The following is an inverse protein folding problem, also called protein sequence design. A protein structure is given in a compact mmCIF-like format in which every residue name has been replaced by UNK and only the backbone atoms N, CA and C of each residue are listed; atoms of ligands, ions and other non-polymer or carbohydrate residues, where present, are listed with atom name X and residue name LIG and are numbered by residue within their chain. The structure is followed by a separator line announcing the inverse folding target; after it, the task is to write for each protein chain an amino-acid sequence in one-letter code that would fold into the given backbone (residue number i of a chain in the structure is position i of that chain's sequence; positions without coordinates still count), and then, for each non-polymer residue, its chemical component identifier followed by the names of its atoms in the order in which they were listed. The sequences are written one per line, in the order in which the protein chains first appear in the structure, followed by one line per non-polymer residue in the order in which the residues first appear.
data_IF_083622434740
#
_entry.id   IF_083622434740
#
_cell.length_a   1.000
_cell.length_b   1.000
_cell.length_c   1.000
_cell.angle_alpha   90.00
_cell.angle_beta   90.00
_cell.angle_gamma   90.00
#
_symmetry.space_group_name_H-M   'P 1'
#
loop_
_entity.id
_entity.type
_entity.pdbx_description
1 polymer ?
#
# COMPACT_ATOMS: atom_id res chain seq x y z
N UNK A 1 -5.65 -12.04 0.00
CA UNK A 1 -5.13 -11.24 -0.09
C UNK A 1 -6.55 -10.36 -0.50
N UNK A 2 -6.16 -8.42 -0.07
CA UNK A 2 -6.72 -7.89 -0.35
C UNK A 2 -6.65 -6.83 -1.73
N UNK A 3 -7.14 -6.73 -2.59
CA UNK A 3 -6.45 -5.78 -4.16
C UNK A 3 -7.40 -4.56 -3.78
N UNK A 4 -6.81 -3.60 -3.82
CA UNK A 4 -7.11 -1.79 -3.53
C UNK A 4 -6.88 -1.45 -5.20
N UNK A 5 -8.14 -1.00 -5.57
CA UNK A 5 -7.50 -0.38 -6.90
C UNK A 5 -7.54 1.20 -6.51
N UNK A 6 -6.24 1.70 -6.42
CA UNK A 6 -5.89 3.11 -6.25
C UNK A 6 -5.55 4.26 -7.38
N UNK A 7 -5.75 3.80 -8.47
CA UNK A 7 -5.27 4.33 -9.42
C UNK A 7 -6.90 5.28 -9.68
N UNK A 8 -6.40 6.50 -9.28
CA UNK A 8 -8.04 7.07 -9.26
C UNK A 8 -7.65 8.19 -10.98
N UNK A 9 -6.03 8.26 -11.64
CA UNK A 9 -6.20 9.45 -12.53
C UNK A 9 -5.32 8.36 -13.63
N UNK A 10 -5.99 8.27 -14.88
CA UNK A 10 -5.23 7.79 -16.04
C UNK A 10 -3.95 8.50 -16.61
N UNK A 11 -4.41 9.57 -16.63
CA UNK A 11 -2.54 11.25 -16.44
C UNK A 11 -1.67 10.50 -15.70
N UNK A 12 -1.80 9.95 -13.94
CA UNK A 12 -0.58 9.30 -13.38
C UNK A 12 -0.20 8.04 -14.34
N UNK A 13 -1.11 6.82 -14.77
CA UNK A 13 -0.64 6.14 -15.24
C UNK A 13 0.54 6.07 -16.85
N UNK A 14 0.04 6.82 -17.32
CA UNK A 14 0.27 7.49 -18.85
C UNK A 14 1.90 7.87 -18.46
N UNK A 15 1.86 8.97 -17.22
CA UNK A 15 2.84 9.50 -16.72
C UNK A 15 4.26 8.30 -16.42
N UNK A 16 3.96 7.66 -15.50
CA UNK A 16 4.57 6.82 -15.08
C UNK A 16 5.16 6.20 -16.39
N UNK A 17 4.00 5.14 -17.21
CA UNK A 17 5.00 4.54 -18.78
C UNK A 17 5.63 5.63 -19.54
N UNK A 18 5.22 6.70 -18.98
CA UNK A 18 6.58 7.85 -20.18
C UNK A 18 7.44 7.87 -19.16
N UNK A 19 8.01 7.59 -18.00
CA UNK A 19 9.06 8.07 -17.04
C UNK A 19 9.43 6.58 -16.91
N UNK A 20 9.04 5.51 -16.91
CA UNK A 20 9.71 4.61 -17.09
C UNK A 20 10.57 4.16 -18.90
N UNK A 21 10.02 4.74 -19.77
CA UNK A 21 10.66 4.80 -21.04
C UNK A 21 12.03 6.01 -21.24
N UNK A 22 11.73 6.95 -20.40
CA UNK A 22 13.13 8.28 -20.55
C UNK A 22 14.03 7.77 -19.23
N UNK A 23 14.00 6.63 -18.11
CA UNK A 23 14.95 6.81 -17.46
C UNK A 23 15.91 5.73 -18.28
N UNK A 24 16.56 5.81 -18.99
CA UNK A 24 18.26 4.81 -19.00
C UNK A 24 19.23 4.92 -18.50
N UNK A 25 19.21 3.99 -17.25
CA UNK A 25 19.95 4.13 -15.72
C UNK A 25 20.26 5.13 -14.90
N UNK A 26 20.11 4.72 -13.66
CA UNK A 26 20.38 5.07 -11.99
C UNK A 26 19.89 6.84 -12.09
N UNK A 27 18.20 6.94 -11.79
CA UNK A 27 17.95 7.47 -11.03
C UNK A 27 16.30 6.84 -10.51
N UNK A 28 16.37 6.28 -9.25
CA UNK A 28 15.09 5.29 -8.57
C UNK A 28 14.44 6.61 -8.49
N UNK A 29 12.90 5.93 -9.13
CA UNK A 29 11.89 7.13 -9.12
C UNK A 29 11.82 7.40 -7.97
N UNK A 30 11.72 8.66 -7.52
CA UNK A 30 11.55 9.49 -6.09
C UNK A 30 10.47 8.97 -5.72
N UNK A 31 9.04 8.23 -5.79
CA UNK A 31 7.89 7.39 -5.45
C UNK A 31 7.71 8.26 -4.28
N UNK A 32 6.80 9.70 -4.33
CA UNK A 32 6.69 10.32 -3.22
C UNK A 32 5.94 9.58 -2.86
N UNK A 33 6.12 9.37 -1.08
CA UNK A 33 5.48 8.37 -0.48
C UNK A 33 4.23 8.42 -0.77
N UNK A 34 3.47 7.29 -1.47
CA UNK A 34 2.76 7.25 -1.92
C UNK A 34 1.58 7.10 -0.58
N UNK A 35 0.57 8.57 -1.24
CA UNK A 35 -0.18 9.14 0.21
C UNK A 35 -1.48 8.03 0.25
N UNK A 36 -1.49 6.37 -0.14
CA UNK A 36 -2.04 5.38 -0.32
C UNK A 36 -3.36 5.41 1.47
N UNK A 37 -4.27 5.89 1.03
CA UNK A 37 -5.37 5.36 2.05
C UNK A 37 -5.39 4.18 2.19
N UNK A 38 -4.86 3.85 3.47
CA UNK A 38 -5.15 2.25 4.32
C UNK A 38 -6.09 2.03 5.16
N UNK A 39 -6.83 3.02 4.99
CA UNK A 39 -8.62 3.06 5.88
C UNK A 39 -9.13 1.89 5.00
N UNK A 40 -9.53 2.54 4.00
CA UNK A 40 -10.70 1.66 3.34
C UNK A 40 -10.06 -0.21 3.34
N UNK A 41 -9.30 -0.42 3.41
CA UNK A 41 -8.43 -1.51 3.73
C UNK A 41 -8.38 -2.29 4.91
N UNK A 42 -8.54 -1.43 5.85
CA UNK A 42 -8.56 -1.81 7.41
C UNK A 42 -10.33 -2.08 7.74
N UNK A 43 -11.08 -1.20 6.76
CA UNK A 43 -12.72 -1.18 6.60
C UNK A 43 -13.09 -2.58 6.31
N UNK A 44 -12.15 -3.30 5.43
CA UNK A 44 -12.58 -3.91 4.34
C UNK A 44 -12.59 -5.51 5.56
N UNK A 45 -11.38 -5.40 5.95
CA UNK A 45 -10.88 -6.38 7.00
C UNK A 45 -11.96 -6.46 8.52
N UNK A 46 -12.18 -5.72 9.40
CA UNK A 46 -12.46 -5.50 10.29
C UNK A 46 -14.49 -6.01 9.67
N UNK A 47 -14.94 -5.56 8.84
CA UNK A 47 -16.70 -5.79 8.40
C UNK A 47 -16.30 -7.71 8.35
N UNK A 48 -14.94 -8.14 7.65
CA UNK A 48 -15.10 -9.50 7.61
C UNK A 48 -14.57 -10.11 8.77
N UNK A 49 -15.04 -9.31 9.81
CA UNK A 49 -14.64 -9.85 11.40
C UNK A 49 -13.36 -10.27 11.63
N UNK A 50 -12.60 -9.89 10.99
CA UNK A 50 -11.09 -10.21 11.34
C UNK A 50 -10.34 -9.39 11.92
N UNK A 51 -9.67 -9.04 13.19
CA UNK A 51 -8.57 -8.62 14.09
C UNK A 51 -7.44 -8.77 14.23
N UNK A 52 -6.66 -9.73 13.76
CA UNK A 52 -5.14 -9.72 13.92
C UNK A 52 -5.18 -10.57 12.79
N UNK A 53 -3.69 -9.76 12.27
CA UNK A 53 -3.32 -10.07 10.67
C UNK A 53 -1.64 -10.28 11.20
N UNK A 54 -1.39 -10.91 10.09
CA UNK A 54 0.13 -10.63 9.48
C UNK A 54 0.69 -10.29 8.26
N UNK A 55 0.79 -8.98 8.19
CA UNK A 55 1.41 -8.18 7.49
C UNK A 55 2.46 -8.23 6.61
N UNK A 56 2.20 -8.99 5.26
CA UNK A 56 3.10 -9.24 4.30
C UNK A 56 3.76 -7.54 3.75
N UNK A 57 4.73 -7.24 4.18
CA UNK A 57 5.26 -6.02 3.53
C UNK A 57 6.61 -5.48 3.28
N UNK A 58 7.29 -5.75 2.50
CA UNK A 58 8.94 -4.99 2.98
C UNK A 58 8.77 -3.37 3.11
N UNK A 59 8.11 -2.68 3.55
CA UNK A 59 7.56 -1.32 3.93
C UNK A 59 6.44 -1.25 5.11
N UNK A 60 7.33 -1.27 6.15
CA UNK A 60 6.72 -1.13 7.49
C UNK A 60 6.04 -0.13 7.70
N UNK A 61 4.54 0.16 8.08
CA UNK A 61 3.96 1.10 7.75
C UNK A 61 3.65 1.21 9.77
N UNK A 62 3.54 2.74 10.16
CA UNK A 62 3.37 3.15 11.60
C UNK A 62 1.89 2.45 11.89
N UNK A 63 2.30 2.03 13.30
CA UNK A 63 1.17 0.86 13.63
C UNK A 63 0.00 2.03 13.89
N UNK A 64 0.08 2.89 13.96
CA UNK A 64 -1.33 3.97 14.57
C UNK A 64 -2.36 4.07 13.61
N UNK A 65 -2.55 4.34 12.48
CA UNK A 65 -3.54 3.94 11.74
C UNK A 65 -4.24 2.89 11.67
N UNK A 66 -4.27 1.41 11.73
CA UNK A 66 -5.00 0.55 12.12
C UNK A 66 -5.69 0.25 12.74
N UNK A 67 -4.92 0.27 14.17
CA UNK A 67 -5.52 0.30 15.71
C UNK A 67 -6.95 0.89 15.77
N UNK A 68 -7.21 1.79 14.85
CA UNK A 68 -8.18 2.62 14.93
C UNK A 68 -9.40 2.13 14.84
N UNK A 69 -9.46 0.82 13.52
CA UNK A 69 -10.09 0.20 12.81
C UNK A 69 -10.39 -1.42 13.73
N UNK A 70 -9.93 -1.59 15.07
CA UNK A 70 -10.02 -2.53 15.45
C UNK A 70 -8.84 -3.49 15.39
N UNK A 71 -7.96 -3.45 14.18
CA UNK A 71 -7.10 -3.99 13.77
C UNK A 71 -5.88 -4.68 14.43
N UNK A 72 -5.31 -5.21 14.99
CA UNK A 72 -3.73 -5.71 15.43
C UNK A 72 -3.35 -6.63 14.55
N UNK A 73 -1.58 -5.89 14.38
CA UNK A 73 -0.77 -6.53 13.06
C UNK A 73 -0.22 -7.66 14.21
N UNK A 74 -0.08 -8.91 14.06
CA UNK A 74 0.52 -9.72 15.39
C UNK A 74 1.65 -9.81 14.62
N UNK A 75 2.22 -10.06 13.68
CA UNK A 75 3.20 -9.98 12.40
C UNK A 75 3.61 -9.28 11.28
N UNK A 76 4.93 -9.19 10.84
CA UNK A 76 5.25 -8.40 9.67
C UNK A 76 6.48 -9.45 8.68
N UNK A 77 5.55 -10.15 7.93
CA UNK A 77 6.32 -10.77 6.69
C UNK A 77 6.90 -10.27 5.69
N UNK A 78 7.70 -10.87 5.70
CA UNK A 78 8.45 -9.70 3.77
C UNK A 78 7.90 -10.50 2.91
N UNK A 79 7.62 -9.48 1.71
CA UNK A 79 7.24 -9.96 0.44
C UNK A 79 8.15 -10.63 0.04
N UNK A 80 8.18 -11.85 -0.59
CA UNK A 80 9.39 -12.77 -1.38
C UNK A 80 9.34 -11.94 -2.76
#
# INVERSE_FOLDING_TARGET
IIYMNQELNEANLMRRIRSFKKTSKTETPAFSKDGRDFGIGAQIIHELGIRRIDLITNNPIKRIGVSGYGLEITKNSELL
#
